data_IF_084939046881
#
_entry.id   IF_084939046881
#
_cell.length_a   1.000
_cell.length_b   1.000
_cell.length_c   1.000
_cell.angle_alpha   90.00
_cell.angle_beta   90.00
_cell.angle_gamma   90.00
#
_symmetry.space_group_name_H-M   'P 1'
#
loop_
_entity.id
_entity.type
_entity.pdbx_description
1 polymer ?
#
# COMPACT_ATOMS: atom_id res chain seq x y z
N UNK A 1 22.48 5.36 -9.84
CA UNK A 1 21.20 4.50 -10.44
C UNK A 1 19.74 5.90 -11.05
N UNK A 2 19.13 5.68 -11.95
CA UNK A 2 18.38 6.28 -12.47
C UNK A 2 17.20 6.40 -11.38
N UNK A 3 16.53 7.52 -11.37
CA UNK A 3 15.81 8.24 -10.19
C UNK A 3 14.36 7.83 -11.15
N UNK A 4 13.89 7.06 -10.82
CA UNK A 4 12.54 6.13 -12.23
C UNK A 4 11.28 7.07 -11.25
N UNK A 5 11.40 7.91 -10.56
CA UNK A 5 9.97 9.10 -10.09
C UNK A 5 10.52 10.26 -9.64
N UNK A 6 11.43 10.74 -10.40
CA UNK A 6 12.02 12.13 -10.52
C UNK A 6 11.27 13.12 -10.72
N UNK A 7 10.62 13.97 -9.41
CA UNK A 7 9.70 14.69 -9.17
C UNK A 7 8.34 14.66 -9.57
N UNK A 8 7.91 13.50 -9.56
CA UNK A 8 6.67 12.58 -9.16
C UNK A 8 6.18 12.85 -7.73
N UNK A 9 4.47 13.27 -7.64
CA UNK A 9 3.41 13.73 -6.30
C UNK A 9 3.24 12.28 -5.77
N UNK A 10 3.62 11.45 -4.86
CA UNK A 10 3.07 10.83 -4.32
C UNK A 10 2.28 10.25 -3.26
N UNK A 11 1.44 9.78 -2.75
CA UNK A 11 0.45 9.97 -1.71
C UNK A 11 0.73 8.47 -1.10
N UNK A 12 1.40 7.84 -0.17
CA UNK A 12 1.34 6.63 0.79
C UNK A 12 0.56 6.96 1.66
N UNK A 13 -0.81 5.89 2.06
CA UNK A 13 -1.25 5.67 3.55
C UNK A 13 -0.57 4.56 3.96
N UNK A 14 -0.79 5.11 4.88
CA UNK A 14 -0.38 3.49 6.48
C UNK A 14 1.53 3.71 6.70
N UNK A 15 1.99 4.85 6.42
CA UNK A 15 2.89 5.22 6.07
C UNK A 15 4.15 5.25 7.51
N UNK A 16 3.50 5.00 8.50
CA UNK A 16 4.43 5.37 9.58
C UNK A 16 5.49 4.06 10.07
N UNK A 17 5.31 3.06 9.50
CA UNK A 17 6.24 2.00 9.57
C UNK A 17 6.22 1.02 8.97
N UNK A 18 6.79 -0.24 8.70
CA UNK A 18 6.73 -1.45 7.95
C UNK A 18 6.81 -1.32 6.43
N UNK A 19 5.83 -1.73 5.80
CA UNK A 19 5.91 -1.73 4.09
C UNK A 19 5.67 -0.26 3.15
N UNK A 20 5.01 0.26 4.32
CA UNK A 20 4.23 1.61 3.93
C UNK A 20 5.57 3.17 3.80
N UNK A 21 6.00 2.81 5.17
CA UNK A 21 7.32 3.87 5.58
C UNK A 21 9.01 3.37 4.45
N UNK A 22 8.52 2.10 4.23
CA UNK A 22 9.70 1.10 3.27
C UNK A 22 9.43 2.11 1.76
N UNK A 23 8.07 2.22 1.61
CA UNK A 23 7.37 2.56 0.17
C UNK A 23 7.82 3.92 -0.37
N UNK A 24 7.70 4.80 0.99
CA UNK A 24 7.86 6.60 1.55
C UNK A 24 9.16 6.60 0.59
N UNK A 25 10.67 5.36 1.69
CA UNK A 25 11.64 5.79 1.66
C UNK A 25 12.10 5.54 0.76
N UNK A 26 11.57 4.67 -0.20
CA UNK A 26 12.25 4.22 -1.42
C UNK A 26 11.92 5.20 -2.77
N UNK A 27 10.31 5.67 -2.52
CA UNK A 27 9.68 6.49 -3.98
C UNK A 27 10.51 8.04 -3.31
N UNK A 28 11.09 8.15 -2.14
CA UNK A 28 12.09 9.44 -2.08
C UNK A 28 13.31 9.25 -2.78
N UNK A 29 14.07 8.06 -2.68
CA UNK A 29 15.34 7.56 -3.50
C UNK A 29 15.14 7.83 -4.34
N UNK A 30 14.11 7.23 -5.21
CA UNK A 30 13.70 7.87 -6.54
C UNK A 30 13.38 9.06 -7.24
N UNK A 31 13.31 10.00 -5.68
CA UNK A 31 13.25 11.52 -6.27
C UNK A 31 12.07 11.64 -6.59
N UNK A 32 10.94 11.11 -6.04
CA UNK A 32 10.03 11.69 -5.73
C UNK A 32 9.20 12.70 -4.59
N UNK A 33 8.04 13.25 -4.38
CA UNK A 33 8.12 14.36 -3.41
C UNK A 33 6.74 13.69 -2.81
N UNK A 34 7.33 13.21 -2.14
CA UNK A 34 6.52 11.96 -1.32
C UNK A 34 5.34 13.16 0.46
N UNK A 35 4.25 12.27 0.16
CA UNK A 35 2.68 12.31 0.88
C UNK A 35 2.98 11.70 1.97
N UNK A 36 3.51 11.25 2.98
CA UNK A 36 3.69 9.97 4.07
C UNK A 36 2.24 10.32 4.78
N UNK A 37 1.11 9.29 4.69
CA UNK A 37 -0.02 9.76 5.01
C UNK A 37 0.14 8.23 6.65
N UNK A 38 -0.46 8.88 8.05
CA UNK A 38 -1.08 8.09 8.52
C UNK A 38 -1.72 8.86 9.63
N UNK A 39 -2.66 7.60 10.63
CA UNK A 39 -3.33 8.07 11.33
C UNK A 39 -2.55 8.72 12.93
N UNK A 40 -1.52 8.06 13.12
CA UNK A 40 -0.70 8.55 14.38
C UNK A 40 -0.18 9.45 13.84
N UNK A 41 -0.52 10.69 14.86
CA UNK A 41 0.18 12.16 14.50
C UNK A 41 1.96 11.74 15.71
N UNK A 42 2.54 12.75 14.77
CA UNK A 42 3.85 12.88 15.57
C UNK A 42 4.70 11.86 15.02
N UNK A 43 4.14 10.67 15.03
CA UNK A 43 5.41 9.52 14.36
C UNK A 43 6.14 9.36 12.85
N UNK A 44 5.56 10.61 12.44
CA UNK A 44 6.51 10.27 10.88
C UNK A 44 7.64 11.80 10.85
N UNK A 45 7.43 12.46 11.76
CA UNK A 45 8.35 13.82 11.46
C UNK A 45 9.59 13.62 11.67
N UNK A 46 10.34 12.58 12.37
CA UNK A 46 11.79 12.99 12.48
C UNK A 46 12.25 11.94 11.42
N UNK A 47 11.64 10.80 11.07
CA UNK A 47 12.50 10.04 10.19
C UNK A 47 11.75 10.93 8.30
N UNK A 48 10.27 10.82 8.11
CA UNK A 48 10.41 12.04 7.04
C UNK A 48 11.67 13.11 6.79
N UNK A 49 11.57 13.85 7.79
CA UNK A 49 12.75 15.08 8.00
C UNK A 49 13.93 14.30 7.41
N UNK A 50 14.48 13.31 8.03
CA UNK A 50 15.56 12.76 7.51
C UNK A 50 15.81 12.00 6.53
N UNK A 51 14.57 11.59 5.88
CA UNK A 51 14.54 10.60 4.86
C UNK A 51 14.19 12.38 3.33
N UNK A 52 13.95 13.45 3.98
CA UNK A 52 14.20 14.52 2.94
C UNK A 52 15.42 14.98 2.85
N UNK A 53 16.39 14.94 3.62
CA UNK A 53 17.96 15.63 3.86
C UNK A 53 18.78 14.78 2.64
N UNK A 54 17.90 13.44 3.19
CA UNK A 54 19.43 12.01 2.98
C UNK A 54 19.06 11.93 0.78
N UNK A 55 17.42 12.29 0.33
CA UNK A 55 17.58 12.36 -0.72
C UNK A 55 17.21 13.85 -1.59
N UNK A 56 17.47 14.30 -0.74
CA UNK A 56 17.67 15.87 -1.09
C UNK A 56 15.83 16.04 -2.21
N UNK A 57 15.07 15.30 -1.46
CA UNK A 57 13.63 15.86 -1.97
C UNK A 57 12.79 16.26 -0.85
N UNK A 58 11.30 15.81 -1.05
CA UNK A 58 10.31 16.09 0.04
C UNK A 58 9.73 15.20 0.67
N UNK A 59 9.60 14.71 1.68
CA UNK A 59 8.80 13.84 2.29
C UNK A 59 7.78 14.26 3.30
N UNK A 60 6.86 14.55 3.29
CA UNK A 60 6.28 15.34 3.84
C UNK A 60 5.10 14.58 4.71
N UNK A 61 4.43 14.76 6.17
CA UNK A 61 3.86 13.71 7.07
C UNK A 61 2.29 14.37 6.32
N UNK A 62 1.04 13.76 6.93
CA UNK A 62 0.69 14.39 6.89
C UNK A 62 -0.68 12.96 7.59
N UNK A 63 -1.38 13.75 8.70
CA UNK A 63 -2.02 13.01 9.62
C UNK A 63 -3.87 12.61 9.75
N UNK A 64 -4.17 11.44 9.13
CA UNK A 64 -5.53 11.29 9.13
C UNK A 64 -6.24 9.80 9.23
N UNK A 65 -7.15 9.64 9.15
CA UNK A 65 -7.67 7.86 9.58
C UNK A 65 -8.30 8.34 7.58
N UNK A 66 -8.02 7.10 7.15
CA UNK A 66 -8.61 6.84 6.17
C UNK A 66 -9.72 6.36 6.13
N UNK A 67 -10.80 6.01 7.31
CA UNK A 67 -11.97 6.12 7.08
C UNK A 67 -12.63 7.58 7.66
N UNK A 68 -11.93 8.31 7.26
CA UNK A 68 -12.94 9.73 7.51
C UNK A 68 -12.83 10.39 6.03
N UNK A 69 -13.55 10.15 5.33
CA UNK A 69 -13.76 10.36 4.15
C UNK A 69 -13.58 12.14 4.00
N UNK A 70 -14.24 12.94 4.94
CA UNK A 70 -13.81 14.63 5.05
C UNK A 70 -12.32 15.19 4.94
N UNK A 71 -11.66 13.82 6.50
CA UNK A 71 -10.08 14.28 6.53
C UNK A 71 -9.51 13.68 5.16
N UNK A 72 -9.41 13.13 4.36
CA UNK A 72 -9.06 12.56 3.38
C UNK A 72 -9.18 13.32 1.81
N UNK A 73 -10.38 13.98 2.07
CA UNK A 73 -10.44 15.16 0.98
C UNK A 73 -9.94 16.19 0.89
N UNK A 74 -10.25 16.90 2.36
CA UNK A 74 -8.89 17.90 2.59
C UNK A 74 -8.07 17.93 2.41
N UNK A 75 -7.34 16.15 2.94
CA UNK A 75 -5.94 16.25 2.57
C UNK A 75 -5.03 15.73 1.41
N UNK A 76 -5.67 15.34 0.65
CA UNK A 76 -5.78 15.05 -1.26
C UNK A 76 -5.74 16.73 -1.92
N UNK A 77 -6.69 17.32 -1.18
CA UNK A 77 -7.04 18.36 -2.29
C UNK A 77 -5.93 19.52 -1.59
N UNK A 78 -5.44 19.90 -0.22
CA UNK A 78 -4.45 20.52 0.03
C UNK A 78 -2.95 19.95 -0.88
N UNK A 79 -3.05 18.66 -0.91
CA UNK A 79 -1.81 18.37 -1.61
C UNK A 79 -2.44 18.53 -3.18
N UNK A 80 -3.25 18.50 -3.96
CA UNK A 80 -3.16 18.89 -5.20
C UNK A 80 -2.94 20.50 -5.35
N UNK A 81 -3.86 21.14 -4.46
CA UNK A 81 -3.69 22.88 -4.57
C UNK A 81 -2.20 23.48 -4.43
N UNK A 82 -1.10 22.65 -3.46
CA UNK A 82 -0.20 22.80 -3.55
C UNK A 82 0.82 22.36 -4.72
N UNK A 83 0.52 21.00 -5.36
CA UNK A 83 1.68 20.87 -6.02
C UNK A 83 0.89 21.07 -7.61
N UNK A 84 -0.31 21.00 -7.97
CA UNK A 84 -0.86 20.74 -9.06
C UNK A 84 -1.54 19.74 -9.62
N UNK A 85 -0.60 19.07 -9.05
CA UNK A 85 -0.84 17.30 -9.68
C UNK A 85 -0.56 16.56 -8.51
N UNK A 86 -1.40 15.16 -8.86
CA UNK A 86 -1.27 13.99 -7.83
C UNK A 86 -0.49 12.87 -9.03
N UNK A 87 0.62 11.88 -9.22
CA UNK A 87 0.78 11.30 -10.14
C UNK A 87 0.78 9.95 -9.34
N UNK A 88 0.73 9.43 -8.40
CA UNK A 88 0.66 8.32 -7.27
C UNK A 88 -0.12 8.18 -6.48
N UNK A 89 -0.81 6.62 -6.40
CA UNK A 89 -1.37 6.88 -4.98
C UNK A 89 -1.18 5.55 -4.71
N UNK A 90 -0.73 4.88 -3.12
CA UNK A 90 -0.63 3.65 -2.90
C UNK A 90 -1.34 3.66 -1.73
N UNK A 91 -2.49 2.64 -1.60
CA UNK A 91 -2.93 1.92 -0.76
C UNK A 91 -2.56 1.05 0.17
N UNK A 92 -1.36 1.40 0.51
CA UNK A 92 -1.05 0.73 1.52
C UNK A 92 -1.73 0.30 3.29
N UNK A 93 -2.44 1.33 3.67
CA UNK A 93 -2.91 1.48 5.32
C UNK A 93 -4.11 0.01 5.14
N UNK A 94 -3.97 -0.25 6.19
CA UNK A 94 -4.52 -1.87 6.64
C UNK A 94 -4.69 -2.12 8.01
N UNK A 95 -5.32 -3.41 8.19
CA UNK A 95 -5.38 -4.05 9.60
C UNK A 95 -6.07 -5.43 8.83
N UNK A 96 -5.62 -6.07 10.27
CA UNK A 96 -5.59 -7.38 10.17
C UNK A 96 -5.88 -8.34 11.84
N UNK A 97 -7.31 -9.10 11.81
CA UNK A 97 -7.05 -9.62 12.85
C UNK A 97 -7.72 -11.36 12.31
N UNK A 98 -6.52 -12.01 12.79
CA UNK A 98 -6.12 -13.30 12.97
C UNK A 98 -7.37 -14.21 13.71
N UNK A 99 -8.40 -14.48 13.46
CA UNK A 99 -9.48 -15.20 14.04
C UNK A 99 -9.76 -16.67 13.36
N UNK A 100 -10.10 -17.80 14.01
CA UNK A 100 -10.48 -18.82 13.08
C UNK A 100 -12.02 -18.93 12.58
N UNK A 101 -12.48 -19.65 11.58
CA UNK A 101 -14.05 -19.67 11.85
C UNK A 101 -14.60 -20.41 12.41
N UNK A 102 -15.67 -19.48 13.50
CA UNK A 102 -16.70 -19.94 14.87
C UNK A 102 -16.06 -18.82 15.88
N UNK A 103 -14.83 -18.18 15.47
CA UNK A 103 -14.56 -17.07 16.37
C UNK A 103 -13.96 -15.88 15.95
N UNK A 104 -14.56 -15.67 14.87
CA UNK A 104 -14.95 -14.08 13.86
C UNK A 104 -15.55 -13.14 14.32
N UNK A 105 -15.00 -11.78 14.77
CA UNK A 105 -16.01 -10.72 15.25
C UNK A 105 -16.68 -10.33 14.45
N UNK A 106 -17.80 -9.97 14.39
CA UNK A 106 -18.49 -8.57 13.70
C UNK A 106 -17.85 -7.47 13.41
N UNK A 107 -17.84 -6.82 14.38
CA UNK A 107 -17.03 -5.51 14.63
C UNK A 107 -15.55 -5.76 13.87
N UNK A 108 -14.92 -6.39 14.09
CA UNK A 108 -13.62 -6.84 13.97
C UNK A 108 -13.81 -6.95 12.29
N UNK A 109 -14.61 -7.51 11.82
CA UNK A 109 -14.98 -7.90 9.89
C UNK A 109 -15.45 -6.72 9.84
N UNK A 110 -16.16 -5.86 10.06
CA UNK A 110 -16.58 -4.91 9.67
C UNK A 110 -15.41 -3.59 9.99
N UNK A 111 -14.56 -3.18 10.69
CA UNK A 111 -13.43 -2.40 10.66
C UNK A 111 -11.98 -2.99 9.61
N UNK A 112 -12.04 -4.42 9.46
CA UNK A 112 -11.48 -5.19 8.42
C UNK A 112 -12.12 -3.75 7.13
N UNK A 113 -13.33 -4.30 6.55
CA UNK A 113 -13.88 -3.83 4.98
C UNK A 113 -13.74 -2.50 5.29
N UNK A 114 -14.02 -2.06 6.42
CA UNK A 114 -13.99 -0.42 6.34
C UNK A 114 -12.64 0.38 6.28
N UNK A 115 -11.51 0.19 6.70
CA UNK A 115 -9.98 0.11 6.89
C UNK A 115 -9.78 -0.21 4.69
N UNK A 116 -9.90 -1.37 4.70
CA UNK A 116 -9.07 -2.18 3.68
C UNK A 116 -10.02 -2.23 2.60
N UNK A 117 -10.96 -2.23 2.47
CA UNK A 117 -11.78 -1.64 1.50
C UNK A 117 -12.32 -0.54 1.22
N UNK A 118 -13.94 -0.28 1.82
CA UNK A 118 -14.58 0.93 1.77
C UNK A 118 -13.52 2.06 1.72
N UNK A 119 -12.94 2.69 2.26
CA UNK A 119 -11.22 3.89 2.24
C UNK A 119 -10.91 3.76 1.21
N UNK A 120 -10.30 2.50 0.54
CA UNK A 120 -9.60 2.52 -0.37
C UNK A 120 -10.45 2.58 -2.19
N UNK A 121 -11.44 2.40 -2.13
CA UNK A 121 -12.43 2.63 -3.05
C UNK A 121 -12.43 4.05 -2.87
N UNK A 122 -13.30 4.68 -1.99
CA UNK A 122 -13.32 6.34 -1.72
C UNK A 122 -12.27 6.92 -2.24
N UNK A 123 -10.33 6.79 -1.80
CA UNK A 123 -9.61 7.43 -2.13
C UNK A 123 -9.64 7.79 -3.27
N UNK A 124 -9.77 6.17 -3.98
CA UNK A 124 -9.63 5.34 -5.52
C UNK A 124 -10.64 6.59 -6.39
N UNK A 125 -11.50 7.04 -6.21
CA UNK A 125 -12.74 7.85 -6.41
C UNK A 125 -11.88 9.56 -6.45
N UNK A 126 -11.54 9.49 -5.22
CA UNK A 126 -11.46 10.90 -5.15
C UNK A 126 -10.48 11.48 -6.07
N UNK A 127 -8.93 10.30 -5.81
CA UNK A 127 -7.98 10.64 -6.73
C UNK A 127 -8.06 10.41 -8.12
N UNK A 128 -8.30 9.57 -8.66
CA UNK A 128 -8.65 9.64 -10.04
C UNK A 128 -9.38 10.36 -10.88
N UNK A 129 -10.18 12.09 -9.76
CA UNK A 129 -11.00 12.51 -11.02
C UNK A 129 -9.93 13.63 -10.73
N UNK A 130 -8.76 14.35 -9.74
CA UNK A 130 -7.55 14.76 -10.16
C UNK A 130 -6.24 14.26 -10.78
N UNK A 131 -6.52 12.85 -10.68
CA UNK A 131 -5.51 12.59 -11.80
C UNK A 131 -6.24 12.70 -13.07
N UNK A 132 -7.37 12.94 -13.68
CA UNK A 132 -8.14 12.73 -14.98
C UNK A 132 -7.79 14.06 -15.41
N UNK A 133 -7.46 15.25 -14.59
CA UNK A 133 -7.31 16.57 -14.88
C UNK A 133 -5.45 16.65 -15.88
N UNK A 134 -5.25 15.58 -15.51
CA UNK A 134 -3.51 15.60 -16.32
C UNK A 134 -3.26 15.01 -16.90
N UNK A 135 -4.42 13.48 -17.03
CA UNK A 135 -4.95 12.55 -18.09
C UNK A 135 -3.34 11.97 -18.12
N UNK A 136 -2.86 11.72 -16.63
CA UNK A 136 -2.36 10.63 -15.99
C UNK A 136 -2.40 10.33 -14.17
N UNK A 137 -2.03 8.95 -14.40
CA UNK A 137 -1.75 8.63 -12.81
C UNK A 137 -1.12 7.12 -13.09
N UNK A 138 -0.80 6.72 -11.91
CA UNK A 138 -0.67 5.41 -11.44
C UNK A 138 -0.95 5.01 -9.66
N UNK A 139 -2.42 4.18 -9.63
CA UNK A 139 -2.91 3.53 -8.48
C UNK A 139 -2.18 2.29 -7.92
N UNK A 140 -1.48 2.12 -6.95
CA UNK A 140 -1.37 0.61 -6.23
C UNK A 140 -1.70 0.19 -4.95
N UNK A 141 -2.61 -0.70 -5.26
CA UNK A 141 -3.24 -1.70 -4.01
C UNK A 141 -1.98 -2.58 -2.89
N UNK A 142 -1.92 -2.01 -2.10
CA UNK A 142 -1.84 -3.65 -1.33
C UNK A 142 -2.73 -4.41 -0.92
N UNK A 143 -2.49 -5.82 -1.54
CA UNK A 143 -3.70 -6.85 -1.82
C UNK A 143 -2.93 -7.86 -0.76
N UNK A 144 -2.80 -8.68 -1.06
CA UNK A 144 -2.17 -10.18 0.13
C UNK A 144 -2.02 -11.57 -1.01
N UNK A 145 -0.92 -12.18 -0.65
CA UNK A 145 -1.42 -13.65 -1.19
C UNK A 145 -2.25 -14.41 -0.55
N UNK A 146 -2.39 -14.21 0.81
CA UNK A 146 -3.44 -14.80 1.65
C UNK A 146 -4.86 -14.68 0.64
N UNK A 147 -5.40 -13.38 -0.01
CA UNK A 147 -6.12 -13.56 -1.30
C UNK A 147 -6.62 -15.17 -2.16
N UNK A 148 -5.25 -14.97 -2.19
CA UNK A 148 -5.18 -16.19 -3.38
C UNK A 148 -5.20 -17.44 -3.11
N UNK A 149 -4.12 -17.66 -1.92
CA UNK A 149 -4.21 -18.84 -1.69
C UNK A 149 -4.60 -19.42 0.09
N UNK A 150 -5.27 -18.63 0.27
CA UNK A 150 -5.53 -18.66 1.69
C UNK A 150 -4.52 -18.74 2.51
N UNK A 151 -5.29 -18.72 3.90
CA UNK A 151 -4.37 -18.94 5.06
C UNK A 151 -5.31 -19.00 6.26
N UNK A 152 -5.46 -20.75 6.59
CA UNK A 152 -6.04 -20.50 7.99
C UNK A 152 -6.17 -19.10 9.16
N UNK A 153 -7.21 -19.00 9.79
CA UNK A 153 -7.17 -17.89 11.15
C UNK A 153 -7.05 -16.56 10.30
N UNK A 154 -7.17 -16.15 8.95
CA UNK A 154 -7.19 -15.20 7.96
C UNK A 154 -8.19 -14.76 6.82
N UNK A 155 -9.59 -16.05 6.96
CA UNK A 155 -10.39 -15.71 6.10
C UNK A 155 -10.97 -14.43 6.01
N UNK A 156 -11.71 -13.67 7.16
CA UNK A 156 -12.21 -12.34 6.82
C UNK A 156 -11.44 -11.71 6.19
N UNK A 157 -10.38 -11.67 7.01
CA UNK A 157 -8.68 -10.51 5.74
C UNK A 157 -8.37 -11.12 4.51
N UNK A 158 -8.76 -12.17 4.27
CA UNK A 158 -8.41 -12.78 2.65
C UNK A 158 -9.76 -12.13 2.29
N UNK A 159 -10.43 -12.17 2.30
CA UNK A 159 -11.99 -11.33 1.75
C UNK A 159 -11.79 -10.10 0.98
N UNK A 160 -11.61 -9.39 2.61
CA UNK A 160 -10.57 -7.90 2.10
C UNK A 160 -10.00 -7.78 1.28
N UNK A 161 -8.85 -8.41 0.99
CA UNK A 161 -7.78 -8.47 -0.10
C UNK A 161 -8.31 -8.95 -1.02
N UNK A 162 -9.01 -9.64 -1.16
CA UNK A 162 -9.65 -10.42 -2.57
C UNK A 162 -10.49 -9.51 -2.95
N UNK A 163 -11.16 -8.87 -2.38
CA UNK A 163 -12.06 -7.48 -2.86
C UNK A 163 -11.55 -6.27 -3.55
N UNK A 164 -10.36 -6.09 -2.78
CA UNK A 164 -9.14 -5.07 -3.54
C UNK A 164 -8.36 -5.31 -5.18
N UNK A 165 -8.27 -6.58 -4.89
CA UNK A 165 -7.98 -7.56 -6.38
C UNK A 165 -8.77 -7.48 -7.08
N UNK A 166 -10.08 -7.43 -7.27
CA UNK A 166 -11.17 -7.68 -8.06
C UNK A 166 -11.60 -6.49 -8.52
N UNK A 167 -11.33 -5.21 -7.43
CA UNK A 167 -11.70 -3.63 -7.69
C UNK A 167 -10.71 -3.51 -8.71
N UNK A 168 -9.53 -3.82 -8.23
CA UNK A 168 -8.36 -3.26 -9.15
C UNK A 168 -8.76 -3.60 -10.88
N UNK A 169 -8.85 -4.49 -11.18
CA UNK A 169 -9.12 -5.22 -12.19
C UNK A 169 -9.82 -4.00 -12.77
N UNK A 170 -11.85 -4.33 -12.24
CA UNK A 170 -12.10 -3.14 -12.30
C UNK A 170 -12.28 -1.61 -13.32
N UNK A 171 -11.56 -1.25 -12.29
CA UNK A 171 -11.28 0.30 -11.79
C UNK A 171 -9.93 0.42 -12.62
N UNK A 172 -9.32 -0.56 -12.80
CA UNK A 172 -8.24 -0.49 -14.17
C UNK A 172 -8.44 -0.18 -15.89
N UNK A 173 -9.60 -0.66 -15.70
CA UNK A 173 -10.66 -0.67 -17.35
C UNK A 173 -11.35 0.64 -16.83
N UNK A 174 -11.74 1.39 -16.35
CA UNK A 174 -12.51 2.21 -16.09
C UNK A 174 -11.74 3.66 -16.31
N UNK A 175 -10.76 3.49 -15.42
CA UNK A 175 -10.06 4.50 -15.51
C UNK A 175 -9.13 4.45 -16.76
N UNK A 176 -8.69 3.63 -17.36
CA UNK A 176 -7.88 3.91 -18.82
C UNK A 176 -7.87 4.68 -19.52
N UNK A 177 -9.26 5.23 -20.05
CA UNK A 177 -9.97 6.36 -21.51
C UNK A 177 -9.04 7.82 -20.36
N UNK A 178 -8.66 7.67 -19.27
CA UNK A 178 -8.28 8.85 -18.02
C UNK A 178 -6.69 8.79 -18.08
N UNK A 179 -6.06 7.89 -18.84
CA UNK A 179 -4.56 7.76 -18.90
C UNK A 179 -4.41 7.23 -16.93
N UNK A 180 -4.96 6.96 -16.59
CA UNK A 180 -4.70 6.28 -15.22
C UNK A 180 -4.69 4.97 -15.24
N UNK A 181 -3.34 4.21 -14.13
CA UNK A 181 -3.39 2.75 -14.63
C UNK A 181 -3.69 2.32 -12.81
N UNK A 182 -4.33 1.27 -13.10
CA UNK A 182 -4.21 0.60 -11.91
C UNK A 182 -3.82 -0.76 -11.45
N UNK A 183 -2.96 -0.87 -10.54
CA UNK A 183 -2.16 -2.45 -10.00
C UNK A 183 -2.63 -2.50 -8.85
N UNK A 184 -2.05 -3.98 -8.51
CA UNK A 184 -2.12 -4.23 -6.90
C UNK A 184 -0.73 -5.39 -6.75
N UNK A 185 -0.04 -4.93 -6.02
CA UNK A 185 1.01 -6.05 -5.16
C UNK A 185 0.48 -6.57 -3.61
N UNK A 186 0.77 -7.98 -4.22
CA UNK A 186 0.34 -8.95 -3.36
C UNK A 186 1.49 -9.41 -2.64
N UNK A 187 1.56 -9.13 -1.36
CA UNK A 187 2.60 -9.00 -0.69
C UNK A 187 3.07 -10.84 -0.11
N UNK A 188 3.86 -11.67 0.17
CA UNK A 188 3.83 -12.83 0.80
C UNK A 188 3.87 -12.61 2.30
N UNK A 189 4.43 -13.90 2.99
CA UNK A 189 5.31 -13.09 4.85
C UNK A 189 5.92 -11.98 4.39
N UNK A 190 5.91 -10.85 4.90
CA UNK A 190 6.93 -9.96 5.12
C UNK A 190 7.35 -9.44 6.18
N UNK A 191 8.56 -9.79 6.81
CA UNK A 191 9.51 -9.12 8.03
C UNK A 191 8.75 -7.49 8.20
N UNK A 192 8.10 -7.43 9.13
CA UNK A 192 7.91 -5.96 9.27
C UNK A 192 7.84 -6.19 10.80
N UNK A 193 8.26 -4.82 11.86
CA UNK A 193 7.94 -4.81 13.18
C UNK A 193 6.69 -5.38 14.01
N UNK A 194 5.96 -4.87 12.99
CA UNK A 194 4.21 -6.08 13.72
C UNK A 194 4.55 -7.30 13.20
N UNK A 195 4.74 -7.81 12.10
CA UNK A 195 5.11 -9.42 12.30
C UNK A 195 5.74 -9.71 13.24
N UNK A 196 7.18 -9.07 13.30
CA UNK A 196 7.19 -9.58 15.03
C UNK A 196 7.30 -9.70 15.81
N UNK A 197 6.06 -8.73 16.40
CA UNK A 197 5.37 -8.66 17.36
C UNK A 197 4.08 -9.88 17.72
N UNK A 198 3.67 -10.28 16.20
CA UNK A 198 2.71 -10.99 16.23
C UNK A 198 3.46 -12.95 16.30
N UNK A 199 4.31 -12.71 15.69
CA UNK A 199 5.53 -13.74 16.06
C UNK A 199 5.89 -14.42 17.34
N UNK A 200 6.19 -13.45 17.94
CA UNK A 200 6.85 -13.59 19.74
C UNK A 200 5.34 -14.33 20.05
N UNK A 201 4.58 -13.60 20.08
CA UNK A 201 3.04 -14.00 20.61
C UNK A 201 2.31 -15.45 20.61
N UNK A 202 2.58 -16.16 18.84
CA UNK A 202 1.95 -16.91 18.38
C UNK A 202 2.74 -17.96 18.73
N UNK A 203 3.94 -18.28 19.28
CA UNK A 203 4.69 -19.29 19.46
C UNK A 203 5.42 -20.23 18.31
N UNK A 204 4.78 -20.05 16.86
CA UNK A 204 5.46 -20.74 15.85
C UNK A 204 7.00 -20.51 15.54
N UNK A 205 7.37 -21.55 14.77
CA UNK A 205 8.87 -21.49 14.37
C UNK A 205 8.73 -20.96 12.59
N UNK A 206 9.99 -19.90 12.65
CA UNK A 206 9.81 -18.96 11.69
C UNK A 206 10.60 -19.83 10.32
N UNK A 207 11.20 -20.77 10.80
CA UNK A 207 11.78 -22.08 10.02
C UNK A 207 10.72 -22.75 9.45
N UNK A 208 9.40 -22.95 10.02
CA UNK A 208 8.86 -23.84 9.58
C UNK A 208 7.83 -22.68 8.19
N UNK A 209 7.55 -21.58 8.35
CA UNK A 209 7.14 -20.78 7.42
C UNK A 209 8.45 -20.21 6.46
N UNK A 210 9.71 -20.24 6.66
CA UNK A 210 10.14 -20.04 5.47
C UNK A 210 10.76 -21.29 4.27
N UNK A 211 10.54 -22.56 5.47
CA UNK A 211 10.26 -24.11 4.26
C UNK A 211 9.32 -24.09 3.15
N UNK A 212 7.97 -23.13 3.73
CA UNK A 212 6.80 -22.84 2.48
C UNK A 212 7.40 -21.95 1.57
N UNK A 213 8.42 -21.05 1.50
CA UNK A 213 9.12 -19.89 0.39
C UNK A 213 9.89 -20.98 -0.37
N UNK A 214 9.89 -20.74 -1.56
CA UNK A 214 10.58 -21.34 -2.49
C UNK A 214 12.15 -20.78 -2.45
N UNK A 215 12.43 -19.42 -2.23
CA UNK A 215 13.25 -18.32 -2.16
C UNK A 215 13.96 -18.49 -0.94
N UNK A 216 13.45 -19.07 -0.04
CA UNK A 216 14.29 -19.78 0.99
C UNK A 216 14.08 -18.58 2.29
N UNK A 217 13.79 -17.10 2.08
CA UNK A 217 13.36 -16.20 3.00
C UNK A 217 12.04 -15.73 3.20
N UNK A 218 12.41 -14.64 4.15
CA UNK A 218 10.69 -14.22 4.18
C UNK A 218 11.62 -12.85 3.29
N UNK A 219 10.06 -12.46 3.05
CA UNK A 219 10.13 -11.05 1.64
C UNK A 219 10.87 -9.73 3.10
N UNK A 220 11.05 -8.94 2.44
CA UNK A 220 11.54 -7.43 3.27
C UNK A 220 10.79 -6.39 3.21
N UNK A 221 10.29 -5.13 3.47
CA UNK A 221 9.62 -4.20 3.62
C UNK A 221 10.38 -3.82 1.79
N UNK A 222 11.25 -3.76 2.03
CA UNK A 222 11.90 -2.81 0.55
C UNK A 222 11.57 -4.09 -0.62
N UNK A 223 11.82 -5.39 -0.34
CA UNK A 223 11.33 -6.13 -1.71
C UNK A 223 9.76 -6.08 -2.28
N UNK A 224 8.45 -5.32 -1.53
CA UNK A 224 7.38 -4.85 -1.82
C UNK A 224 7.42 -3.30 -2.27
N UNK A 225 8.51 -2.59 -1.64
CA UNK A 225 8.88 -1.04 -1.91
C UNK A 225 8.82 -1.13 -3.62
N UNK A 226 9.98 -1.68 -3.69
CA UNK A 226 10.51 -2.25 -5.45
C UNK A 226 9.62 -2.25 -6.39
N UNK A 227 8.67 -3.24 -5.55
CA UNK A 227 7.15 -3.62 -6.81
C UNK A 227 6.46 -2.57 -7.03
N UNK A 228 6.04 -1.38 -5.72
CA UNK A 228 5.14 -0.46 -5.64
C UNK A 228 6.35 1.11 -6.57
N UNK A 229 7.97 0.83 -6.23
CA UNK A 229 8.42 2.29 -7.66
C UNK A 229 7.94 1.64 -8.46
N UNK A 230 8.48 0.39 -9.12
CA UNK A 230 8.40 -0.13 -10.58
C UNK A 230 6.79 0.13 -10.72
N UNK A 231 5.89 -0.08 -10.37
CA UNK A 231 4.04 -0.22 -11.06
C UNK A 231 3.88 1.20 -10.93
N UNK A 232 4.43 2.28 -10.10
CA UNK A 232 4.26 3.69 -9.83
C UNK A 232 5.31 4.44 -11.06
N UNK A 233 6.62 3.97 -11.86
CA UNK A 233 7.10 4.87 -12.45
C UNK A 233 6.68 4.42 -14.39
N UNK A 234 7.01 4.75 -14.75
CA UNK A 234 6.89 5.28 -16.27
C UNK A 234 7.06 3.81 -16.98
N UNK A 235 8.11 2.93 -16.21
CA UNK A 235 8.66 1.61 -16.72
C UNK A 235 7.45 0.75 -16.78
N UNK A 236 6.63 0.72 -16.16
CA UNK A 236 5.43 -0.12 -16.18
C UNK A 236 4.34 0.79 -16.85
N UNK A 237 4.35 1.65 -17.65
CA UNK A 237 3.02 2.10 -18.56
C UNK A 237 2.63 1.32 -19.94
N UNK A 238 2.70 0.46 -19.90
CA UNK A 238 1.60 -0.40 -20.43
C UNK A 238 1.05 -1.68 -19.50
N UNK A 239 1.06 -1.70 -18.27
CA UNK A 239 1.04 -2.68 -17.11
C UNK A 239 -0.37 -1.93 -16.10
N UNK A 240 -1.76 -2.40 -16.37
CA UNK A 240 -2.60 -1.87 -15.72
C UNK A 240 -3.63 -2.96 -15.43
N UNK A 241 -4.15 -3.55 -14.43
CA UNK A 241 -4.84 -4.61 -14.27
C UNK A 241 -4.46 -5.78 -13.29
N UNK A 242 -3.16 -5.51 -13.01
CA UNK A 242 -2.48 -6.81 -12.98
C UNK A 242 -2.55 -6.85 -10.95
N UNK A 243 -2.30 -8.09 -10.69
CA UNK A 243 -1.97 -8.16 -9.15
C UNK A 243 -0.71 -8.96 -9.37
N UNK A 244 0.75 -8.54 -8.98
CA UNK A 244 1.96 -8.61 -9.17
C UNK A 244 1.92 -9.64 -7.79
N UNK A 245 2.25 -10.53 -7.41
CA UNK A 245 3.21 -11.39 -6.16
C UNK A 245 4.43 -10.77 -6.18
N UNK A 246 4.59 -10.20 -4.82
CA UNK A 246 5.70 -10.23 -3.66
C UNK A 246 5.70 -11.63 -3.08
N UNK A 247 6.06 -12.67 -3.16
CA UNK A 247 6.00 -13.70 -2.07
C UNK A 247 7.23 -14.37 -2.17
N UNK A 248 8.10 -14.85 -2.60
CA UNK A 248 9.30 -15.30 -2.72
C UNK A 248 8.80 -16.76 -3.59
N UNK A 249 7.70 -16.99 -4.14
CA UNK A 249 6.78 -17.87 -4.38
C UNK A 249 6.46 -18.75 -3.63
N UNK A 250 5.66 -18.38 -2.44
CA UNK A 250 5.49 -19.19 -1.26
C UNK A 250 4.22 -20.08 -1.32
N UNK A 251 4.16 -20.90 -0.92
CA UNK A 251 2.96 -21.67 -0.85
C UNK A 251 2.17 -21.86 0.70
N UNK A 252 1.82 -21.01 1.25
CA UNK A 252 0.82 -20.80 2.57
C UNK A 252 -0.33 -22.06 2.86
#
# INVERSE_FOLDING_TARGET
MERCLYNKVCIITGAAQGIGKSIAERFASDGAIVYACDRAEGVMDEWAKACSEDNNTRVLPLYFDVTDATAVKSAFMSVFKQEGRIDALINNAGVVFNKKIGMILRPETELMFRVNVIAVIEMIQLVSRLMARNHSGSIVNIASVTAVLGSPGQSAYSATKGAIMAFTKSAAKELASLGIRVNAVAPGIVKTERFSELYEESGEKIDTRIQKIALGRLGTPEDVANACAFLASERSSYISGQILGVDGCASI
#
